data_IF_845477926117
#
_entry.id   IF_845477926117
#
_cell.length_a   1.000
_cell.length_b   1.000
_cell.length_c   1.000
_cell.angle_alpha   90.00
_cell.angle_beta   90.00
_cell.angle_gamma   90.00
#
_symmetry.space_group_name_H-M   'P 1'
#
loop_
_entity.id
_entity.type
_entity.pdbx_description
1 polymer ?
#
# COMPACT_ATOMS: atom_id res chain seq x y z
N UNK A 1 -5.14 -1.11 -28.48
CA UNK A 1 -4.85 -2.23 -27.83
C UNK A 1 -6.19 -2.28 -26.66
N UNK A 2 -5.84 -3.99 -26.67
CA UNK A 2 -7.51 -4.50 -25.86
C UNK A 2 -7.11 -4.48 -24.36
N UNK A 3 -8.21 -4.33 -23.51
CA UNK A 3 -7.88 -4.54 -22.04
C UNK A 3 -7.25 -5.57 -21.71
N UNK A 4 -7.33 -6.80 -22.25
CA UNK A 4 -6.69 -8.21 -21.85
C UNK A 4 -5.22 -7.70 -22.10
N UNK A 5 -4.97 -7.12 -23.25
CA UNK A 5 -3.29 -7.10 -23.44
C UNK A 5 -2.92 -6.19 -21.99
N UNK A 6 -3.50 -5.06 -21.22
CA UNK A 6 -2.96 -4.48 -19.60
C UNK A 6 -3.23 -4.79 -18.88
N UNK A 7 -4.58 -5.35 -18.46
CA UNK A 7 -4.77 -6.58 -17.44
C UNK A 7 -5.47 -7.73 -17.84
N UNK A 8 -4.53 -8.20 -18.11
CA UNK A 8 -5.40 -10.15 -18.30
C UNK A 8 -6.58 -10.22 -17.55
N UNK A 9 -7.64 -10.25 -17.16
CA UNK A 9 -8.22 -10.92 -16.75
C UNK A 9 -8.69 -10.41 -15.64
N UNK A 10 -8.52 -9.00 -15.23
CA UNK A 10 -8.78 -8.07 -14.17
C UNK A 10 -10.42 -7.81 -14.17
N UNK A 11 -10.95 -7.37 -15.90
CA UNK A 11 -12.34 -6.94 -15.39
C UNK A 11 -13.02 -7.82 -15.24
N UNK A 12 -12.68 -9.19 -15.87
CA UNK A 12 -14.03 -10.65 -14.83
C UNK A 12 -13.75 -10.71 -13.65
N UNK A 13 -12.45 -10.37 -12.93
CA UNK A 13 -12.19 -10.62 -11.43
C UNK A 13 -13.36 -9.68 -10.68
N UNK A 14 -13.12 -8.28 -11.25
CA UNK A 14 -13.35 -7.01 -10.50
C UNK A 14 -14.99 -7.45 -10.98
N UNK A 15 -15.94 -6.90 -12.07
CA UNK A 15 -16.99 -7.08 -12.23
C UNK A 15 -17.88 -8.13 -12.47
N UNK A 16 -17.07 -9.64 -11.83
CA UNK A 16 -18.06 -11.16 -11.36
C UNK A 16 -17.54 -11.29 -9.58
N UNK A 17 -16.64 -10.54 -9.09
CA UNK A 17 -16.15 -11.43 -7.94
C UNK A 17 -15.85 -12.56 -8.23
N UNK A 18 -15.06 -12.85 -9.13
CA UNK A 18 -14.76 -14.42 -9.44
C UNK A 18 -13.43 -14.35 -8.84
N UNK A 19 -12.47 -15.97 -8.30
CA UNK A 19 -11.84 -16.40 -8.33
C UNK A 19 -10.40 -15.20 -8.85
N UNK A 20 -10.06 -14.42 -7.69
CA UNK A 20 -8.55 -13.49 -8.42
C UNK A 20 -7.43 -14.19 -8.86
N UNK A 21 -7.23 -15.75 -8.21
CA UNK A 21 -5.89 -16.16 -7.93
C UNK A 21 -5.15 -16.89 -8.79
N UNK A 22 -6.02 -16.50 -10.24
CA UNK A 22 -4.89 -16.82 -11.68
C UNK A 22 -4.63 -15.39 -12.15
N UNK A 23 -5.69 -14.23 -11.13
CA UNK A 23 -4.94 -12.61 -11.75
C UNK A 23 -3.49 -12.65 -11.04
N UNK A 24 -3.23 -13.12 -10.08
CA UNK A 24 -1.77 -12.33 -9.34
C UNK A 24 -0.89 -13.11 -10.08
N UNK A 25 -1.25 -14.74 -10.39
CA UNK A 25 0.04 -15.03 -11.35
C UNK A 25 0.80 -14.55 -13.00
N UNK A 26 -0.57 -14.03 -12.96
CA UNK A 26 -0.04 -13.19 -14.07
C UNK A 26 0.25 -11.82 -14.50
N UNK A 27 -0.01 -10.89 -12.92
CA UNK A 27 0.37 -9.18 -12.50
C UNK A 27 1.88 -9.72 -12.00
N UNK A 28 2.33 -11.06 -11.69
CA UNK A 28 3.59 -10.08 -10.10
C UNK A 28 4.46 -10.16 -11.05
N UNK A 29 5.10 -9.21 -11.18
CA UNK A 29 6.20 -8.68 -12.39
C UNK A 29 7.37 -7.79 -10.93
N UNK A 30 8.85 -7.99 -11.54
CA UNK A 30 9.64 -7.11 -10.88
C UNK A 30 10.32 -5.93 -11.86
N UNK A 31 9.15 -5.85 -13.32
CA UNK A 31 10.22 -5.24 -14.15
C UNK A 31 9.51 -3.16 -13.98
N UNK A 32 9.13 -3.40 -13.06
CA UNK A 32 8.50 -1.62 -12.12
C UNK A 32 10.44 -0.58 -12.45
N UNK A 33 9.78 -0.01 -12.74
CA UNK A 33 10.96 1.32 -11.82
C UNK A 33 11.13 1.61 -10.54
N UNK A 34 9.89 1.21 -10.01
CA UNK A 34 9.80 0.97 -8.42
C UNK A 34 10.96 0.11 -8.03
N UNK A 35 10.86 -1.41 -8.52
CA UNK A 35 11.50 -2.59 -7.84
C UNK A 35 13.09 -2.46 -8.22
N UNK A 36 13.12 -1.75 -9.69
CA UNK A 36 14.66 -1.63 -9.99
C UNK A 36 15.45 -0.36 -9.38
N UNK A 37 14.79 1.07 -8.93
CA UNK A 37 15.05 1.80 -7.96
C UNK A 37 15.22 1.14 -6.64
N UNK A 38 14.47 0.47 -5.86
CA UNK A 38 14.55 -0.01 -4.34
C UNK A 38 15.59 -1.03 -4.62
N UNK A 39 16.05 -1.62 -5.69
CA UNK A 39 17.40 -2.27 -5.89
C UNK A 39 18.55 -1.68 -5.54
N UNK A 40 18.88 -0.60 -6.60
CA UNK A 40 19.87 0.17 -7.56
C UNK A 40 20.19 0.82 -5.83
N UNK A 41 19.20 1.47 -4.98
CA UNK A 41 19.51 2.53 -3.92
C UNK A 41 19.96 1.47 -2.92
N UNK A 42 19.76 -0.01 -2.53
CA UNK A 42 20.31 -0.70 -1.51
C UNK A 42 19.42 -0.72 -0.28
N UNK A 43 18.00 -0.53 -0.48
CA UNK A 43 17.36 -0.56 0.08
C UNK A 43 16.89 -2.14 0.42
N UNK A 44 16.84 -2.70 -0.64
CA UNK A 44 16.20 -4.82 -1.10
C UNK A 44 17.52 -4.91 -1.58
N UNK A 45 18.41 -6.17 -1.10
CA UNK A 45 18.66 -7.01 -2.13
C UNK A 45 17.61 -7.40 -3.18
N UNK A 46 18.25 -8.06 -4.14
CA UNK A 46 16.91 -8.47 -5.35
C UNK A 46 16.37 -9.55 -5.39
N UNK A 47 17.25 -10.24 -4.16
CA UNK A 47 16.17 -12.11 -3.47
C UNK A 47 15.00 -11.31 -2.86
N UNK A 48 15.50 -10.03 -2.16
CA UNK A 48 13.95 -9.20 -0.78
C UNK A 48 13.35 -9.11 -1.92
N UNK A 49 13.56 -7.90 -3.15
CA UNK A 49 12.51 -7.60 -4.03
C UNK A 49 11.42 -8.57 -4.39
N UNK A 50 12.37 -9.55 -4.93
CA UNK A 50 11.56 -10.69 -5.91
C UNK A 50 10.74 -10.98 -4.52
N UNK A 51 10.83 -11.25 -3.81
CA UNK A 51 10.12 -12.02 -2.49
C UNK A 51 9.10 -10.87 -2.21
N UNK A 52 9.44 -9.94 -2.06
CA UNK A 52 8.03 -8.67 -1.59
C UNK A 52 7.43 -9.10 -3.06
N UNK A 53 7.81 -8.68 -4.26
CA UNK A 53 6.91 -8.62 -5.78
C UNK A 53 5.92 -10.08 -5.55
N UNK A 54 6.30 -11.02 -4.97
CA UNK A 54 5.49 -12.17 -4.87
C UNK A 54 4.53 -12.11 -4.01
N UNK A 55 5.12 -11.48 -2.27
CA UNK A 55 4.17 -11.48 -1.16
C UNK A 55 2.77 -10.68 -1.12
N UNK A 56 3.51 -9.21 -2.13
CA UNK A 56 2.64 -8.14 -2.18
C UNK A 56 1.92 -7.79 -3.63
N UNK A 57 2.32 -9.10 -4.62
CA UNK A 57 1.35 -9.56 -6.11
C UNK A 57 2.10 -7.95 -6.19
N UNK A 58 2.58 -7.92 -6.62
CA UNK A 58 2.85 -6.53 -7.44
C UNK A 58 2.63 -6.44 -8.66
N UNK A 59 2.17 -5.32 -9.35
CA UNK A 59 2.32 -5.63 -10.79
C UNK A 59 3.25 -4.85 -11.47
N UNK A 60 3.11 -4.62 -12.63
CA UNK A 60 4.31 -3.52 -13.74
C UNK A 60 3.35 -3.31 -15.23
N UNK A 61 3.47 -1.95 -15.10
CA UNK A 61 2.83 -1.37 -16.44
C UNK A 61 3.62 -1.57 -17.68
N UNK A 62 3.26 -1.53 -19.30
CA UNK A 62 4.65 -1.83 -19.70
C UNK A 62 5.22 -0.29 -20.07
N UNK A 63 5.20 0.81 -19.27
CA UNK A 63 5.84 1.70 -19.39
C UNK A 63 6.44 2.20 -18.18
N UNK A 64 6.75 1.14 -17.33
CA UNK A 64 7.46 0.94 -15.93
C UNK A 64 7.07 1.43 -14.78
N UNK A 65 5.79 1.98 -14.90
CA UNK A 65 4.90 2.08 -13.51
C UNK A 65 4.71 0.57 -12.66
N UNK A 66 4.45 0.71 -11.37
CA UNK A 66 4.25 -0.17 -10.33
C UNK A 66 2.49 0.11 -10.31
N UNK A 67 2.17 -1.12 -9.77
CA UNK A 67 0.79 -1.34 -10.07
C UNK A 67 0.82 -2.15 -8.00
N UNK A 68 0.37 -1.04 -7.21
CA UNK A 68 -0.10 -1.70 -5.96
C UNK A 68 -1.45 -2.17 -5.98
N UNK A 69 -1.47 -3.23 -5.84
CA UNK A 69 -3.08 -3.70 -5.61
C UNK A 69 -3.55 -3.86 -4.28
N UNK A 70 -4.62 -3.08 -4.26
CA UNK A 70 -5.10 -3.12 -2.99
C UNK A 70 -6.09 -5.01 -3.10
N UNK A 71 -6.06 -5.20 -2.39
CA UNK A 71 -6.56 -7.22 -2.30
C UNK A 71 -7.26 -7.19 -0.88
N UNK A 72 -8.32 -7.47 -0.32
CA UNK A 72 -8.82 -7.63 0.76
C UNK A 72 -8.71 -8.90 1.47
N UNK A 73 -9.10 -8.93 2.88
CA UNK A 73 -8.68 -10.32 3.25
C UNK A 73 -9.72 -10.94 2.95
N UNK A 74 -10.32 -11.43 1.89
CA UNK A 74 -11.13 -12.42 1.52
C UNK A 74 -10.55 -13.02 -0.04
N UNK A 75 -9.36 -11.99 0.00
CA UNK A 75 -8.67 -12.09 -1.79
C UNK A 75 -9.46 -11.68 -2.72
N UNK A 76 -10.14 -10.82 -2.66
CA UNK A 76 -10.58 -9.94 -3.45
C UNK A 76 -9.85 -8.90 -4.11
N UNK A 77 -9.40 -8.42 -5.35
CA UNK A 77 -9.07 -7.20 -5.60
C UNK A 77 -10.12 -6.18 -5.49
N UNK A 78 -9.90 -4.81 -5.41
CA UNK A 78 -10.60 -4.17 -4.95
C UNK A 78 -10.22 -2.99 -5.52
N UNK A 79 -9.18 -2.16 -6.39
CA UNK A 79 -8.27 -1.93 -7.02
C UNK A 79 -6.99 -1.82 -7.33
N UNK A 80 -6.19 -0.97 -8.73
CA UNK A 80 -4.57 -1.31 -8.10
C UNK A 80 -4.77 0.07 -8.54
N UNK A 81 -3.38 0.69 -7.17
CA UNK A 81 -3.08 2.08 -7.82
C UNK A 81 -1.71 2.08 -8.27
N UNK A 82 -1.73 2.57 -9.68
CA UNK A 82 -0.28 2.74 -10.33
C UNK A 82 0.50 3.79 -10.23
N UNK A 83 1.34 4.06 -9.72
CA UNK A 83 2.59 4.88 -9.81
C UNK A 83 3.95 4.70 -10.13
N UNK A 84 4.95 5.99 -10.20
CA UNK A 84 5.91 6.12 -11.19
C UNK A 84 6.49 6.73 -10.31
N UNK A 85 8.02 5.93 -10.38
CA UNK A 85 9.19 6.20 -9.44
C UNK A 85 10.56 6.46 -10.53
N UNK A 86 11.05 7.51 -9.71
CA UNK A 86 12.50 7.93 -10.67
C UNK A 86 13.78 6.90 -9.79
N UNK A 87 14.88 7.07 -10.38
CA UNK A 87 15.95 6.43 -9.83
C UNK A 87 16.34 6.37 -8.71
N UNK A 88 16.24 7.38 -7.92
CA UNK A 88 16.43 7.70 -6.88
C UNK A 88 15.21 7.21 -5.60
N UNK A 89 14.63 6.39 -6.28
CA UNK A 89 13.46 5.82 -5.57
C UNK A 89 12.33 6.50 -4.75
N UNK A 90 12.20 7.76 -4.91
CA UNK A 90 11.35 8.56 -5.10
C UNK A 90 10.31 8.99 -6.20
N UNK A 91 9.04 9.12 -5.84
CA UNK A 91 7.81 9.31 -6.28
C UNK A 91 8.16 10.43 -7.52
N UNK A 92 7.73 9.99 -8.99
CA UNK A 92 7.66 10.73 -10.23
C UNK A 92 6.41 11.48 -9.91
N UNK A 93 6.87 13.17 -9.68
CA UNK A 93 5.85 13.90 -9.53
C UNK A 93 5.39 14.24 -11.08
N UNK A 94 6.41 14.36 -12.43
CA UNK A 94 5.47 14.55 -13.26
C UNK A 94 4.23 13.66 -14.06
N UNK A 95 4.26 12.69 -13.39
CA UNK A 95 3.61 11.62 -13.27
C UNK A 95 2.04 11.26 -12.28
N UNK A 96 1.19 11.36 -12.79
CA UNK A 96 -0.11 11.59 -11.86
C UNK A 96 -0.21 9.92 -11.35
N UNK A 97 -0.65 9.69 -10.27
CA UNK A 97 -1.03 8.45 -9.83
C UNK A 97 -2.55 8.39 -10.71
N UNK A 98 -2.74 7.04 -11.34
CA UNK A 98 -4.03 6.22 -11.56
C UNK A 98 -4.26 5.02 -10.77
N UNK A 99 -4.91 4.92 -11.40
CA UNK A 99 -6.44 3.78 -10.46
C UNK A 99 -6.52 2.78 -11.74
N UNK A 100 -6.55 1.30 -11.56
CA UNK A 100 -7.04 0.23 -12.78
C UNK A 100 -8.31 0.79 -12.83
N UNK A 101 -9.27 0.74 -11.77
CA UNK A 101 -10.78 0.86 -12.06
C UNK A 101 -11.11 2.18 -12.73
N UNK A 102 -10.18 3.15 -12.66
CA UNK A 102 -10.61 4.71 -13.53
C UNK A 102 -10.23 4.56 -14.60
N UNK A 103 -8.89 3.66 -15.21
CA UNK A 103 -8.72 3.08 -16.53
C UNK A 103 -10.15 2.30 -17.49
N UNK A 104 -10.55 1.51 -16.46
CA UNK A 104 -11.44 0.44 -16.96
C UNK A 104 -12.32 1.08 -17.43
N UNK A 105 -12.84 1.90 -16.07
CA UNK A 105 -14.08 3.10 -16.51
C UNK A 105 -14.24 4.11 -17.93
N UNK A 106 -12.95 4.40 -18.06
CA UNK A 106 -12.67 5.26 -19.33
C UNK A 106 -12.96 4.44 -20.90
N UNK A 107 -12.66 3.18 -20.66
CA UNK A 107 -12.75 2.49 -21.53
C UNK A 107 -13.93 1.70 -21.84
N UNK A 108 -14.84 2.14 -21.18
CA UNK A 108 -16.42 1.54 -20.73
C UNK A 108 -16.32 -0.12 -20.67
N UNK A 109 -15.41 -0.70 -19.73
CA UNK A 109 -15.27 -1.97 -19.53
C UNK A 109 -16.06 -2.20 -17.83
N UNK A 110 -16.08 -0.99 -17.25
CA UNK A 110 -17.15 -1.22 -15.96
C UNK A 110 -17.91 -0.31 -16.09
N UNK A 111 -19.41 -0.39 -15.07
CA UNK A 111 -20.24 1.08 -15.29
C UNK A 111 -19.89 2.04 -14.98
N UNK A 112 -20.25 3.45 -15.22
CA UNK A 112 -19.72 4.71 -14.74
C UNK A 112 -20.03 4.90 -13.04
N UNK A 113 -20.94 4.73 -12.72
CA UNK A 113 -21.53 4.82 -11.98
C UNK A 113 -20.65 3.57 -10.44
N UNK A 114 -19.59 2.74 -10.73
CA UNK A 114 -19.03 1.69 -10.51
C UNK A 114 -18.29 2.45 -9.09
N UNK A 115 -18.55 2.13 -8.21
CA UNK A 115 -17.75 2.70 -6.85
C UNK A 115 -16.57 2.05 -6.44
N UNK A 116 -15.39 2.18 -5.85
CA UNK A 116 -14.15 1.17 -5.68
C UNK A 116 -14.08 1.45 -4.57
N UNK A 117 -14.39 -0.05 -3.73
CA UNK A 117 -14.27 -0.07 -2.05
C UNK A 117 -12.55 -0.04 -1.53
N UNK A 118 -12.02 0.69 -1.69
CA UNK A 118 -10.59 0.84 -1.44
C UNK A 118 -9.77 0.40 -0.02
N UNK A 119 -9.48 -0.71 0.47
CA UNK A 119 -8.61 -0.80 1.37
C UNK A 119 -7.40 -1.21 1.68
N UNK A 120 -6.77 -1.51 2.46
CA UNK A 120 -5.99 -1.30 2.93
C UNK A 120 -4.74 -2.29 1.92
N UNK A 121 -3.47 -1.80 1.64
CA UNK A 121 -2.59 -2.26 1.04
C UNK A 121 -1.81 -3.60 1.30
N UNK A 122 -1.65 -4.46 1.46
CA UNK A 122 -1.29 -6.18 1.71
C UNK A 122 -2.59 -6.73 2.52
N UNK A 123 -3.45 -5.99 2.68
CA UNK A 123 -4.34 -6.27 3.71
C UNK A 123 -4.74 -8.17 3.34
N UNK A 124 -4.79 -8.65 2.48
CA UNK A 124 -4.46 -10.79 2.01
C UNK A 124 -3.74 -10.78 2.52
N UNK A 125 -2.53 -10.51 3.19
CA UNK A 125 -1.34 -10.85 4.07
C UNK A 125 -1.96 -11.06 5.92
N UNK A 126 -3.34 -10.65 6.06
CA UNK A 126 -4.17 -11.25 6.67
C UNK A 126 -4.18 -12.50 7.61
N UNK A 127 -4.35 -13.09 6.30
CA UNK A 127 -5.08 -14.88 6.62
C UNK A 127 -4.14 -15.57 7.37
N UNK A 128 -4.39 -15.99 8.08
CA UNK A 128 -3.87 -16.96 8.87
C UNK A 128 -2.83 -16.17 9.96
N UNK A 129 -2.22 -14.40 9.58
CA UNK A 129 -1.25 -13.40 10.71
C UNK A 129 -1.80 -13.48 12.07
N UNK A 130 -0.97 -14.12 13.37
CA UNK A 130 -0.99 -13.98 14.54
C UNK A 130 0.06 -13.07 15.12
N UNK A 131 0.76 -12.30 14.61
CA UNK A 131 1.68 -11.36 15.09
C UNK A 131 1.21 -9.91 14.67
N UNK A 132 2.01 -8.92 15.31
CA UNK A 132 1.77 -7.41 15.40
C UNK A 132 1.58 -7.19 13.54
N UNK A 133 0.70 -6.49 13.44
CA UNK A 133 0.04 -5.26 12.52
C UNK A 133 0.44 -4.09 12.47
N UNK A 134 1.68 -3.44 11.87
CA UNK A 134 2.10 -2.43 11.30
C UNK A 134 1.29 -1.69 10.12
N UNK A 135 1.10 -0.67 10.04
CA UNK A 135 0.31 0.08 9.21
C UNK A 135 1.40 1.45 9.17
N UNK A 136 1.41 1.83 7.76
CA UNK A 136 2.41 2.93 7.30
C UNK A 136 1.87 3.79 6.25
N UNK A 137 2.23 5.06 5.77
CA UNK A 137 1.49 5.58 4.83
C UNK A 137 1.82 5.08 3.74
N UNK A 138 2.39 4.92 3.30
CA UNK A 138 3.13 4.86 2.00
C UNK A 138 3.31 3.21 1.28
N UNK A 139 3.17 2.95 0.12
CA UNK A 139 3.16 1.07 -0.26
C UNK A 139 4.67 0.86 -0.79
N UNK A 140 5.39 1.99 -0.50
CA UNK A 140 7.18 1.84 -0.77
C UNK A 140 7.54 1.48 0.99
N UNK A 141 7.17 1.95 1.72
CA UNK A 141 7.43 2.07 2.89
C UNK A 141 7.21 0.70 3.70
N UNK A 142 5.82 0.15 3.75
CA UNK A 142 5.40 -1.10 3.96
C UNK A 142 6.25 -2.35 3.35
N UNK A 143 6.66 -1.90 1.74
CA UNK A 143 7.11 -3.09 0.97
C UNK A 143 8.86 -3.25 1.82
N UNK A 144 9.56 -2.10 1.80
CA UNK A 144 10.81 -1.90 2.59
C UNK A 144 10.78 -2.85 3.68
N UNK A 145 9.59 -2.07 4.60
CA UNK A 145 10.01 -2.66 6.03
C UNK A 145 9.68 -4.02 6.24
N UNK A 146 8.48 -4.72 5.18
CA UNK A 146 8.39 -6.11 5.39
C UNK A 146 9.53 -6.96 5.18
N UNK A 147 10.58 -6.33 4.68
CA UNK A 147 11.99 -7.69 4.63
C UNK A 147 13.18 -7.17 5.84
N UNK A 148 13.10 -5.79 6.12
CA UNK A 148 13.69 -4.96 7.12
C UNK A 148 12.91 -5.86 8.61
N UNK A 149 11.95 -5.79 8.90
CA UNK A 149 10.97 -6.16 9.91
C UNK A 149 9.68 -7.32 9.94
N UNK A 150 10.59 -7.97 9.38
CA UNK A 150 9.88 -9.28 8.86
C UNK A 150 8.79 -9.51 10.57
N UNK A 151 9.10 -9.77 11.48
CA UNK A 151 8.22 -9.90 12.77
C UNK A 151 6.99 -9.38 12.54
N UNK A 152 6.50 -8.46 11.87
CA UNK A 152 5.62 -7.60 11.38
C UNK A 152 5.05 -7.72 10.12
N UNK A 153 3.34 -7.78 10.53
CA UNK A 153 2.66 -7.78 8.96
C UNK A 153 2.65 -6.10 8.81
N UNK A 154 3.23 -5.42 7.59
CA UNK A 154 3.49 -4.39 7.08
C UNK A 154 2.27 -4.23 6.02
N UNK A 155 1.49 -3.30 6.32
CA UNK A 155 0.08 -2.62 5.54
C UNK A 155 0.58 -1.54 5.23
N UNK A 156 -0.25 -0.76 4.19
CA UNK A 156 -0.31 0.74 3.77
C UNK A 156 -1.19 1.16 3.72
N UNK A 157 -1.99 2.32 4.03
CA UNK A 157 -3.33 3.74 3.42
C UNK A 157 -3.08 3.23 2.44
N UNK A 158 -1.83 3.83 1.51
CA UNK A 158 -1.76 4.38 0.25
C UNK A 158 -1.77 5.87 -0.13
N UNK A 159 -2.17 6.49 0.92
CA UNK A 159 -1.90 8.16 1.16
C UNK A 159 -2.17 8.73 2.00
N UNK A 160 -1.84 9.83 2.51
CA UNK A 160 -2.11 11.13 4.12
C UNK A 160 -3.90 10.49 4.42
N UNK A 161 -4.71 10.89 3.58
CA UNK A 161 -6.08 11.13 3.76
C UNK A 161 -6.57 9.55 3.39
N UNK A 162 -6.15 8.83 3.77
CA UNK A 162 -6.61 7.41 3.16
C UNK A 162 -6.54 6.59 3.83
N UNK A 163 -6.46 6.56 5.56
CA UNK A 163 -6.86 5.88 6.99
C UNK A 163 -8.57 6.50 7.65
N UNK A 164 -9.16 4.79 7.39
CA UNK A 164 -10.28 5.83 8.14
C UNK A 164 -10.67 4.73 8.65
N UNK A 165 -12.03 4.61 10.11
CA UNK A 165 -12.46 3.57 10.80
C UNK A 165 -12.60 2.25 9.96
N UNK A 166 -13.17 2.52 9.04
CA UNK A 166 -13.64 1.38 8.15
C UNK A 166 -12.68 0.47 7.73
N UNK A 167 -11.71 1.37 7.39
CA UNK A 167 -10.37 0.54 6.49
C UNK A 167 -9.75 -0.48 7.62
N UNK A 168 -9.97 0.05 8.84
CA UNK A 168 -9.02 -0.48 10.13
C UNK A 168 -10.07 -2.04 10.64
N UNK A 169 -11.50 -1.74 10.22
CA UNK A 169 -12.52 -2.48 10.47
C UNK A 169 -11.92 -3.99 10.86
N UNK A 170 -11.19 -4.55 9.23
CA UNK A 170 -10.52 -6.15 9.25
C UNK A 170 -9.46 -6.50 10.65
N UNK A 171 -8.81 -5.14 11.08
CA UNK A 171 -7.81 -5.61 12.04
C UNK A 171 -8.28 -5.85 13.85
N UNK A 172 -9.48 -5.36 14.07
CA UNK A 172 -10.02 -5.59 15.20
C UNK A 172 -9.82 -6.85 16.14
N UNK A 173 -8.88 -7.85 15.51
CA UNK A 173 -8.70 -8.94 16.57
C UNK A 173 -6.80 -9.12 16.54
N UNK A 174 -6.40 -8.04 16.04
CA UNK A 174 -4.59 -7.90 16.21
C UNK A 174 -4.23 -6.61 16.29
N UNK A 175 -3.39 -7.12 17.17
CA UNK A 175 -2.65 -6.03 17.88
C UNK A 175 -1.28 -4.97 16.54
N UNK A 176 -2.34 -3.84 16.50
CA UNK A 176 -1.95 -2.85 15.76
C UNK A 176 -1.00 -1.78 16.06
N UNK A 177 -0.25 -1.56 15.02
CA UNK A 177 0.70 -0.23 15.40
C UNK A 177 0.47 0.46 14.15
N UNK A 178 0.04 1.86 14.00
CA UNK A 178 0.30 2.68 13.32
C UNK A 178 1.51 3.81 13.51
N UNK A 179 2.40 4.04 12.37
CA UNK A 179 3.23 4.48 12.14
C UNK A 179 2.74 6.02 11.08
N UNK A 180 2.65 6.91 11.38
CA UNK A 180 2.41 7.91 10.94
C UNK A 180 3.83 8.86 10.25
N UNK A 181 3.76 9.17 8.79
CA UNK A 181 4.42 10.14 8.60
C UNK A 181 4.78 11.38 9.57
N UNK A 182 6.44 11.85 9.09
CA UNK A 182 5.85 13.23 9.98
C UNK A 182 5.65 14.67 9.73
N UNK A 183 5.56 15.62 9.72
CA UNK A 183 5.51 17.10 9.49
C UNK A 183 5.71 17.89 10.87
N UNK A 184 6.08 19.16 10.18
CA UNK A 184 6.52 20.15 10.84
C UNK A 184 5.78 20.54 12.38
N UNK A 185 4.54 20.26 12.30
CA UNK A 185 3.26 20.78 12.96
C UNK A 185 2.90 19.51 13.90
N UNK A 186 3.25 18.29 13.40
CA UNK A 186 2.77 17.00 13.93
C UNK A 186 1.27 16.59 13.98
N UNK A 187 0.29 17.55 12.56
CA UNK A 187 -0.56 16.88 12.38
C UNK A 187 -0.91 15.19 11.78
N UNK A 188 -0.27 15.32 11.01
CA UNK A 188 -0.62 13.65 11.08
C UNK A 188 -0.67 13.02 11.68
N UNK A 189 0.19 12.83 12.78
CA UNK A 189 0.40 11.96 14.17
C UNK A 189 -0.75 11.81 14.75
N UNK A 190 -1.64 13.29 15.21
CA UNK A 190 -2.54 13.70 15.68
C UNK A 190 -3.98 13.15 14.97
N UNK A 191 -4.13 13.43 13.50
CA UNK A 191 -5.12 12.99 12.66
C UNK A 191 -5.26 11.27 12.93
N UNK A 192 -4.16 10.66 12.77
CA UNK A 192 -3.90 9.55 13.04
C UNK A 192 -4.50 9.17 14.63
N UNK A 193 -3.99 9.43 15.18
CA UNK A 193 -4.21 9.07 16.99
C UNK A 193 -5.78 9.41 16.85
N UNK A 194 -6.76 10.25 16.44
CA UNK A 194 -7.52 10.21 16.59
C UNK A 194 -8.79 9.30 15.78
N UNK A 195 -8.00 8.77 14.83
CA UNK A 195 -9.21 7.95 13.40
C UNK A 195 -8.46 6.32 14.88
N UNK A 196 -7.11 6.23 15.31
CA UNK A 196 -7.10 5.14 16.43
C UNK A 196 -8.33 5.28 17.23
N UNK A 197 -7.90 6.67 17.92
CA UNK A 197 -9.30 6.20 19.05
C UNK A 197 -10.58 5.98 18.72
N UNK A 198 -11.17 7.04 17.75
CA UNK A 198 -12.39 6.08 17.21
C UNK A 198 -13.04 5.01 16.53
N UNK A 199 -11.45 4.41 16.29
CA UNK A 199 -11.51 2.91 16.19
C UNK A 199 -11.74 2.00 17.02
N UNK A 200 -11.53 2.89 18.16
CA UNK A 200 -11.01 1.52 19.29
C UNK A 200 -12.50 1.40 20.15
N UNK A 201 -13.34 3.12 20.10
CA UNK A 201 -14.24 3.17 20.39
C UNK A 201 -14.97 2.23 19.90
N UNK A 202 -15.29 2.37 18.52
CA UNK A 202 -16.70 1.54 17.39
C UNK A 202 -16.09 0.36 17.91
N UNK A 203 -15.39 -0.51 17.76
CA UNK A 203 -15.16 -2.11 17.74
C UNK A 203 -14.72 -2.81 18.67
N UNK A 204 -14.14 -1.76 19.95
CA UNK A 204 -13.65 -1.78 21.23
C UNK A 204 -12.31 -2.80 20.90
N UNK A 205 -11.29 -2.42 20.42
CA UNK A 205 -10.11 -2.80 20.54
C UNK A 205 -9.22 -1.68 19.87
N UNK A 206 -8.27 -1.70 20.90
CA UNK A 206 -7.29 -0.27 21.00
C UNK A 206 -6.61 -0.14 19.54
N UNK A 207 -6.08 0.50 18.76
CA UNK A 207 -4.77 0.47 18.47
C UNK A 207 -4.15 1.76 18.41
N UNK A 208 -2.77 1.30 18.63
CA UNK A 208 -1.71 2.01 19.25
C UNK A 208 -0.88 3.29 17.96
N UNK A 209 -0.87 4.13 18.10
CA UNK A 209 0.25 5.08 17.46
C UNK A 209 1.37 5.15 17.65
N UNK A 210 2.24 5.17 16.80
CA UNK A 210 3.91 5.01 17.50
C UNK A 210 4.47 6.46 17.05
N UNK A 211 4.99 7.12 18.41
CA UNK A 211 5.54 8.29 18.87
C UNK A 211 6.50 8.39 18.15
N UNK A 212 7.53 7.44 17.76
CA UNK A 212 9.09 7.35 17.19
C UNK A 212 9.20 8.43 16.14
N UNK A 213 8.42 8.21 15.24
CA UNK A 213 9.33 9.94 14.62
C UNK A 213 9.05 11.25 15.26
N UNK A 214 7.65 11.66 15.70
CA UNK A 214 7.27 12.96 16.49
C UNK A 214 8.45 12.69 17.47
N UNK A 215 8.68 12.12 18.20
CA UNK A 215 10.29 12.21 19.13
C UNK A 215 11.14 12.28 18.51
N UNK A 216 11.66 11.61 17.56
CA UNK A 216 12.91 11.20 16.78
C UNK A 216 13.24 12.06 15.49
N UNK A 217 12.48 12.78 14.97
CA UNK A 217 12.72 13.26 13.92
C UNK A 217 13.21 14.04 13.96
N UNK A 218 14.44 14.82 13.45
CA UNK A 218 15.18 16.47 13.48
C UNK A 218 14.56 17.36 12.65
N UNK A 219 14.05 18.46 13.39
CA UNK A 219 13.47 19.80 12.55
C UNK A 219 13.40 19.96 10.91
N UNK A 220 14.57 18.93 10.55
CA UNK A 220 14.63 19.31 9.37
C UNK A 220 13.97 17.75 8.17
N UNK A 221 14.18 16.73 9.07
CA UNK A 221 13.30 15.47 8.65
C UNK A 221 11.94 16.31 8.65
N UNK A 222 11.40 16.41 9.66
CA UNK A 222 10.33 17.08 9.92
C UNK A 222 9.62 17.94 8.34
N UNK A 223 10.08 19.07 8.45
CA UNK A 223 10.40 19.71 7.37
C UNK A 223 9.98 19.20 5.96
N UNK A 224 10.80 17.51 5.31
CA UNK A 224 10.99 17.17 3.99
C UNK A 224 9.76 15.81 4.98
N UNK A 225 9.27 16.07 5.59
CA UNK A 225 7.70 15.00 5.55
C UNK A 225 8.67 13.31 5.61
N UNK A 226 9.38 12.97 6.24
CA UNK A 226 10.25 11.50 6.41
C UNK A 226 8.66 10.26 6.70
N UNK A 227 9.22 9.51 6.11
CA UNK A 227 8.70 8.29 6.55
C UNK A 227 9.77 7.31 7.20
N UNK A 228 9.18 5.93 7.79
CA UNK A 228 9.81 5.51 8.71
C UNK A 228 10.87 4.79 7.75
N UNK A 229 11.13 4.44 6.64
CA UNK A 229 11.96 4.18 5.68
C UNK A 229 13.10 5.46 5.87
N UNK A 230 12.86 6.56 5.32
CA UNK A 230 13.59 7.55 5.13
C UNK A 230 13.94 8.07 6.50
N UNK A 231 13.35 7.74 7.63
CA UNK A 231 14.29 7.56 9.24
C UNK A 231 15.47 6.35 9.49
N UNK A 232 15.33 5.62 8.59
CA UNK A 232 16.51 4.27 8.94
C UNK A 232 17.35 4.55 7.86
N UNK A 233 17.33 5.18 6.54
CA UNK A 233 18.47 5.13 5.53
C UNK A 233 18.73 7.02 5.55
#
# INVERSE_FOLDING_TARGET
>A
MKIDELFPHTFKALARQIDSRPLWQQCQSSQSAFCQAVVSNGYLTEAQMQQAVVRYRLGATRDAGVIFWQIDEHDIPRDGKIMYYREDCHRDHDRHPTWTNSLLRQKGLIPEDWQSEHCLFGLHLLQGWKGTVAIVESEKTAIIMSALKPQCLWLATGGKTELNVAKLKPLCQHKVILFPDTDENGQTYREWYDIAEATGEVYGHPFTVSALLEQRATPAQKAAKIDLVDFLF
#
